data_IF_189665404169
#
_entry.id   IF_189665404169
#
_cell.length_a   1.000
_cell.length_b   1.000
_cell.length_c   1.000
_cell.angle_alpha   90.00
_cell.angle_beta   90.00
_cell.angle_gamma   90.00
#
_symmetry.space_group_name_H-M   'P 1'
#
loop_
_entity.id
_entity.type
_entity.pdbx_description
1 polymer ?
#
# COMPACT_ATOMS: atom_id res chain seq x y z
N UNK A 1 23.86 -0.23 -27.29
CA UNK A 1 23.05 -1.08 -26.54
C UNK A 1 23.17 -0.27 -24.90
N UNK A 2 24.54 -0.30 -24.63
CA UNK A 2 24.84 0.41 -23.41
C UNK A 2 23.72 1.88 -23.63
N UNK A 3 23.81 2.82 -24.51
CA UNK A 3 22.62 4.31 -24.46
C UNK A 3 21.38 4.27 -23.99
N UNK A 4 20.51 2.07 -25.04
CA UNK A 4 19.28 2.31 -25.25
C UNK A 4 18.80 1.71 -23.72
N UNK A 5 19.90 0.44 -22.92
CA UNK A 5 19.65 -0.35 -21.20
C UNK A 5 19.98 1.19 -20.38
N UNK A 6 20.78 2.44 -20.62
CA UNK A 6 20.53 3.39 -19.92
C UNK A 6 19.26 4.30 -19.77
N UNK A 7 19.00 4.49 -21.37
CA UNK A 7 17.21 5.00 -21.21
C UNK A 7 15.92 4.25 -20.75
N UNK A 8 16.53 2.60 -20.73
CA UNK A 8 15.37 1.70 -20.00
C UNK A 8 15.69 1.91 -18.50
N UNK A 9 16.93 2.16 -17.65
CA UNK A 9 16.86 2.54 -16.53
C UNK A 9 16.27 3.55 -16.38
N UNK A 10 16.57 4.70 -17.15
CA UNK A 10 16.27 6.13 -16.71
C UNK A 10 14.76 6.25 -16.62
N UNK A 11 13.81 5.61 -17.38
CA UNK A 11 12.67 4.91 -16.96
C UNK A 11 12.18 4.81 -15.00
N UNK A 12 11.68 5.54 -14.68
CA UNK A 12 11.76 5.49 -13.19
C UNK A 12 11.22 4.36 -12.49
N UNK A 13 9.83 4.19 -13.56
CA UNK A 13 8.79 2.79 -12.97
C UNK A 13 9.97 1.89 -12.57
N UNK A 14 11.39 1.58 -13.65
CA UNK A 14 12.44 -0.05 -13.01
C UNK A 14 12.72 0.65 -12.82
N UNK A 15 13.67 1.79 -11.77
CA UNK A 15 14.13 2.11 -11.39
C UNK A 15 14.16 1.86 -9.74
N UNK A 16 12.70 2.44 -9.23
CA UNK A 16 11.59 2.56 -8.19
C UNK A 16 11.07 1.14 -7.82
N UNK A 17 11.12 0.07 -8.80
CA UNK A 17 10.74 -1.67 -8.60
C UNK A 17 12.14 -2.15 -8.32
N UNK A 18 13.14 -1.75 -9.28
CA UNK A 18 14.71 -2.69 -8.78
C UNK A 18 14.85 -2.02 -7.29
N UNK A 19 14.62 -1.16 -6.66
CA UNK A 19 14.96 -0.28 -5.19
C UNK A 19 14.71 -0.87 -4.27
N UNK A 20 13.16 -1.12 -4.76
CA UNK A 20 11.96 -1.94 -3.61
C UNK A 20 12.15 -3.73 -3.47
N UNK A 21 12.47 -4.12 -4.39
CA UNK A 21 13.06 -5.37 -4.53
C UNK A 21 14.42 -5.48 -3.96
N UNK A 22 15.59 -5.16 -4.03
CA UNK A 22 16.67 -5.18 -3.25
C UNK A 22 16.48 -4.23 -1.85
N UNK A 23 16.00 -3.71 -1.57
CA UNK A 23 15.52 -3.40 -0.11
C UNK A 23 14.87 -4.67 0.02
N UNK A 24 13.48 -5.16 0.19
CA UNK A 24 12.82 -6.15 0.44
C UNK A 24 13.39 -7.30 0.97
N UNK A 25 14.47 -7.65 -0.22
CA UNK A 25 15.04 -9.14 -0.32
C UNK A 25 16.16 -8.92 0.82
N UNK A 26 17.13 -7.63 0.90
CA UNK A 26 18.24 -7.31 2.13
C UNK A 26 17.26 -7.49 3.64
N UNK A 27 16.22 -6.69 3.64
CA UNK A 27 15.32 -6.76 5.17
C UNK A 27 14.85 -8.26 5.39
N UNK A 28 14.51 -9.20 4.68
CA UNK A 28 13.88 -10.37 4.63
C UNK A 28 15.11 -11.16 5.68
N UNK A 29 16.58 -10.88 4.84
CA UNK A 29 17.38 -11.66 5.15
C UNK A 29 18.20 -11.42 6.47
N UNK A 30 17.70 -9.93 6.54
CA UNK A 30 17.83 -9.54 8.21
C UNK A 30 17.52 -10.46 9.20
N UNK A 31 16.12 -10.13 9.19
CA UNK A 31 15.29 -11.01 9.71
C UNK A 31 15.07 -12.19 10.21
N UNK A 32 15.36 -13.09 8.67
CA UNK A 32 15.75 -14.58 8.88
C UNK A 32 16.90 -14.67 9.61
N UNK A 33 17.55 -13.69 9.19
CA UNK A 33 19.30 -14.20 10.49
C UNK A 33 18.68 -14.05 11.64
N UNK A 34 18.42 -13.43 12.02
CA UNK A 34 17.48 -12.86 13.56
C UNK A 34 16.71 -14.16 13.85
N UNK A 35 15.68 -14.50 13.01
CA UNK A 35 14.72 -15.69 13.62
C UNK A 35 15.80 -16.53 13.73
N UNK A 36 16.56 -17.11 12.66
CA UNK A 36 17.45 -18.49 12.86
C UNK A 36 18.49 -18.36 13.81
N UNK A 37 19.39 -17.32 14.22
CA UNK A 37 20.34 -17.44 15.25
C UNK A 37 19.43 -17.16 16.80
N UNK A 38 18.20 -17.09 16.97
CA UNK A 38 17.60 -17.07 18.26
C UNK A 38 16.67 -17.83 18.29
N UNK A 39 15.68 -17.65 17.00
CA UNK A 39 13.93 -18.82 17.28
C UNK A 39 14.38 -20.50 17.19
N UNK A 40 15.28 -20.37 16.26
CA UNK A 40 15.74 -21.46 15.78
C UNK A 40 15.68 -22.56 16.82
N UNK A 41 17.49 -21.87 17.58
CA UNK A 41 17.55 -22.79 18.83
C UNK A 41 17.06 -22.87 19.70
N UNK A 42 15.98 -21.63 20.23
CA UNK A 42 14.81 -22.25 21.55
C UNK A 42 13.52 -22.81 20.74
N UNK A 43 13.55 -23.06 19.24
CA UNK A 43 12.27 -24.13 18.78
C UNK A 43 13.24 -25.41 19.20
N UNK A 44 14.28 -25.93 18.61
CA UNK A 44 15.43 -27.27 19.09
C UNK A 44 15.78 -27.08 20.90
N UNK A 45 15.54 -26.90 21.49
CA UNK A 45 15.02 -26.92 22.83
C UNK A 45 13.79 -27.56 23.53
N UNK A 46 12.90 -27.26 22.39
CA UNK A 46 11.70 -28.01 22.51
C UNK A 46 11.14 -29.25 21.68
N UNK A 47 11.75 -29.15 20.42
CA UNK A 47 11.81 -30.09 19.19
C UNK A 47 13.12 -30.91 19.72
N UNK A 48 13.23 -31.98 19.76
CA UNK A 48 14.48 -33.36 19.23
C UNK A 48 15.52 -32.71 18.52
N UNK A 49 16.40 -32.82 18.36
CA UNK A 49 17.41 -31.82 17.60
C UNK A 49 17.77 -32.50 16.17
N UNK A 50 17.01 -31.61 15.41
CA UNK A 50 17.49 -31.64 14.04
C UNK A 50 16.22 -30.54 13.37
N UNK A 51 14.84 -31.67 13.79
CA UNK A 51 13.90 -30.58 12.93
C UNK A 51 12.52 -31.27 13.86
N UNK A 52 12.52 -30.80 14.76
CA UNK A 52 11.11 -31.63 15.51
C UNK A 52 10.63 -33.08 15.41
N UNK A 53 11.76 -33.61 15.64
CA UNK A 53 11.70 -35.15 15.17
C UNK A 53 10.46 -35.79 14.69
N UNK A 54 9.70 -35.13 14.14
CA UNK A 54 8.23 -35.21 13.75
C UNK A 54 8.47 -35.79 12.18
N UNK A 55 9.30 -37.18 11.49
CA UNK A 55 9.48 -37.43 10.47
C UNK A 55 8.78 -39.00 10.16
N UNK A 56 7.79 -38.84 9.15
CA UNK A 56 7.39 -40.47 8.70
C UNK A 56 7.98 -40.60 7.39
N UNK A 57 8.56 -41.80 7.85
CA UNK A 57 9.48 -42.92 7.09
C UNK A 57 8.25 -44.13 6.08
N UNK A 58 8.12 -43.37 4.69
CA UNK A 58 6.39 -44.06 4.01
C UNK A 58 7.34 -45.58 3.69
N UNK A 59 8.59 -45.82 3.61
CA UNK A 59 8.90 -47.35 2.99
C UNK A 59 10.09 -47.31 4.04
N UNK A 60 10.46 -48.39 4.68
CA UNK A 60 11.15 -49.07 6.05
C UNK A 60 12.76 -49.27 4.48
N UNK A 61 13.72 -49.24 5.32
CA UNK A 61 15.34 -49.10 4.47
C UNK A 61 15.55 -47.95 3.55
N UNK A 62 14.42 -47.02 2.85
CA UNK A 62 14.52 -46.30 1.82
C UNK A 62 14.95 -44.54 2.70
N UNK A 63 16.22 -44.44 2.64
CA UNK A 63 16.06 -42.76 3.46
C UNK A 63 15.77 -41.59 2.22
N UNK A 64 15.51 -42.01 1.62
CA UNK A 64 14.77 -41.04 0.87
C UNK A 64 13.18 -40.91 0.78
N UNK A 65 12.25 -41.82 1.13
CA UNK A 65 11.76 -41.55 1.68
C UNK A 65 11.07 -40.75 2.81
N UNK A 66 11.77 -40.48 3.77
CA UNK A 66 11.55 -39.75 4.98
C UNK A 66 10.55 -38.37 4.73
N UNK A 67 9.56 -38.22 5.27
CA UNK A 67 9.52 -37.07 5.12
C UNK A 67 9.59 -36.26 6.22
N UNK A 68 10.14 -35.35 6.49
CA UNK A 68 10.07 -34.94 7.63
C UNK A 68 9.43 -33.56 7.55
N UNK A 69 8.59 -33.05 8.71
CA UNK A 69 7.21 -32.26 9.07
C UNK A 69 8.12 -31.05 9.75
N UNK A 70 9.19 -31.36 10.78
CA UNK A 70 9.79 -30.39 11.55
C UNK A 70 10.45 -28.95 10.64
N UNK A 71 10.57 -29.01 8.97
CA UNK A 71 11.24 -28.54 8.52
C UNK A 71 9.93 -27.19 8.38
N UNK A 72 9.15 -28.12 7.90
CA UNK A 72 7.44 -27.16 7.33
C UNK A 72 7.10 -26.17 8.64
N UNK A 73 7.15 -26.72 9.71
CA UNK A 73 6.46 -26.17 11.04
C UNK A 73 7.67 -25.35 11.35
N UNK A 74 9.07 -25.38 11.38
CA UNK A 74 10.08 -24.23 11.47
C UNK A 74 9.49 -22.87 10.40
N UNK A 75 9.55 -23.34 9.40
CA UNK A 75 9.56 -22.69 8.05
C UNK A 75 8.10 -21.88 8.45
N UNK A 76 6.79 -22.40 8.93
CA UNK A 76 5.90 -21.93 9.18
C UNK A 76 6.09 -20.71 10.20
N UNK A 77 6.79 -20.84 11.38
CA UNK A 77 7.07 -20.07 12.43
C UNK A 77 8.13 -18.94 12.48
N UNK A 78 8.91 -19.32 11.09
CA UNK A 78 9.81 -18.15 10.68
C UNK A 78 9.01 -17.06 9.66
N UNK A 79 8.03 -17.91 8.89
CA UNK A 79 7.25 -16.58 8.27
C UNK A 79 6.39 -15.79 9.22
N UNK A 80 5.37 -16.81 10.05
CA UNK A 80 5.34 -15.84 10.89
C UNK A 80 5.77 -14.56 11.24
N UNK A 81 7.12 -14.99 12.35
CA UNK A 81 8.18 -14.04 12.64
C UNK A 81 8.22 -12.53 11.60
N UNK A 82 8.88 -13.10 10.76
CA UNK A 82 8.70 -12.13 9.63
C UNK A 82 8.06 -11.11 9.12
N UNK A 83 6.39 -11.82 9.25
CA UNK A 83 5.49 -10.64 9.05
C UNK A 83 5.26 -10.11 10.32
N UNK A 84 5.58 -10.43 11.51
CA UNK A 84 5.44 -9.44 12.74
C UNK A 84 6.31 -8.35 12.69
N UNK A 85 7.09 -9.05 12.50
CA UNK A 85 8.96 -7.97 12.61
C UNK A 85 8.18 -6.56 11.44
N UNK A 86 7.78 -7.32 10.42
CA UNK A 86 7.53 -6.30 9.16
C UNK A 86 6.04 -4.84 9.52
N UNK A 87 4.60 -6.03 10.27
CA UNK A 87 4.07 -5.29 10.54
C UNK A 87 4.23 -4.49 12.17
N UNK A 88 5.52 -4.74 13.17
CA UNK A 88 5.59 -3.88 14.20
C UNK A 88 6.37 -2.59 13.51
N UNK A 89 7.73 -3.10 12.59
CA UNK A 89 8.40 -2.08 12.14
C UNK A 89 7.73 -0.71 11.15
N UNK A 90 6.97 -1.45 10.37
CA UNK A 90 6.74 -0.35 9.25
C UNK A 90 5.34 -0.57 9.35
N UNK A 91 4.16 -1.17 9.80
CA UNK A 91 2.99 -0.88 9.88
C UNK A 91 2.33 -0.29 10.88
N UNK A 92 3.08 -0.67 12.16
CA UNK A 92 2.29 0.14 13.19
C UNK A 92 2.74 1.70 13.21
N UNK A 93 4.04 1.74 13.14
CA UNK A 93 4.64 3.22 13.25
C UNK A 93 3.99 3.85 12.11
N UNK A 94 3.70 4.05 10.68
CA UNK A 94 2.92 4.47 9.82
C UNK A 94 1.51 4.47 10.29
N UNK A 95 0.77 3.64 10.78
CA UNK A 95 -0.76 3.84 11.28
C UNK A 95 -0.80 4.73 12.44
N UNK A 96 -0.08 4.58 13.39
CA UNK A 96 -0.04 5.53 14.83
C UNK A 96 0.56 6.52 14.23
N UNK A 97 1.41 6.85 13.27
CA UNK A 97 2.34 8.51 12.77
C UNK A 97 0.68 8.67 11.70
N UNK A 98 0.20 7.87 11.18
CA UNK A 98 -0.69 8.45 10.76
C UNK A 98 -2.22 8.99 11.34
N UNK A 99 -2.48 8.10 12.48
CA UNK A 99 -3.62 8.79 13.88
C UNK A 99 -2.90 9.83 14.44
N UNK A 100 -2.17 10.25 14.75
CA UNK A 100 -1.15 11.18 15.62
C UNK A 100 -0.94 12.54 14.73
N UNK A 101 -0.69 12.25 14.00
CA UNK A 101 -0.56 13.27 12.85
C UNK A 101 -1.94 13.53 12.04
N UNK A 102 -2.63 13.99 11.87
CA UNK A 102 -3.88 13.82 11.31
C UNK A 102 -3.67 14.87 9.99
N UNK A 103 -2.56 15.11 9.23
CA UNK A 103 -1.77 15.99 8.52
C UNK A 103 -1.14 15.11 7.27
N UNK A 104 -2.62 14.63 6.18
CA UNK A 104 -1.86 14.76 4.88
C UNK A 104 0.07 15.64 4.63
N UNK A 105 0.35 14.07 4.66
CA UNK A 105 0.76 13.92 3.12
C UNK A 105 -0.15 13.80 2.09
N UNK A 106 -0.78 14.77 1.79
CA UNK A 106 -1.47 14.71 0.70
C UNK A 106 -1.16 14.01 -0.31
N UNK A 107 -1.33 12.61 -0.79
CA UNK A 107 -1.23 11.80 -1.78
C UNK A 107 -1.94 13.69 -2.69
N UNK A 108 -0.64 13.84 -3.17
CA UNK A 108 -0.97 15.45 -4.41
C UNK A 108 -2.42 14.93 -4.50
N UNK A 109 -3.59 15.88 -4.36
CA UNK A 109 -5.24 15.41 -4.89
C UNK A 109 -4.99 14.86 -5.89
N UNK A 110 -5.68 13.44 -6.02
CA UNK A 110 -5.01 12.76 -7.23
C UNK A 110 -5.69 13.24 -8.30
N UNK A 111 -5.15 12.66 -9.55
CA UNK A 111 -5.66 13.72 -10.96
C UNK A 111 -7.47 13.22 -10.79
N UNK A 112 -7.87 12.08 -10.39
CA UNK A 112 -9.47 12.23 -9.99
C UNK A 112 -10.04 13.10 -8.97
N UNK A 113 -9.79 13.52 -7.94
CA UNK A 113 -9.81 14.30 -6.78
C UNK A 113 -9.90 15.68 -7.54
N UNK A 114 -8.73 16.38 -8.51
CA UNK A 114 -8.85 17.79 -9.17
C UNK A 114 -9.52 17.55 -10.13
N UNK A 115 -9.99 16.48 -10.83
CA UNK A 115 -10.95 16.71 -11.95
C UNK A 115 -12.20 16.60 -11.40
N UNK A 116 -12.63 15.89 -9.76
CA UNK A 116 -13.81 16.07 -9.40
C UNK A 116 -14.27 17.78 -8.92
N UNK A 117 -13.20 18.50 -8.29
CA UNK A 117 -13.03 19.37 -8.04
C UNK A 117 -13.36 20.38 -9.14
N UNK A 118 -12.66 20.44 -10.03
CA UNK A 118 -12.70 21.19 -11.69
C UNK A 118 -14.36 21.26 -11.74
N UNK A 119 -14.78 19.57 -12.09
CA UNK A 119 -16.53 19.05 -12.72
C UNK A 119 -17.35 19.98 -11.66
N UNK A 120 -17.18 20.41 -10.41
CA UNK A 120 -17.54 20.52 -9.24
C UNK A 120 -17.83 22.58 -9.42
N UNK A 121 -17.02 22.86 -9.89
CA UNK A 121 -16.60 24.47 -9.80
C UNK A 121 -17.08 24.83 -11.22
N UNK A 122 -16.96 23.68 -12.16
CA UNK A 122 -17.59 24.26 -14.28
C UNK A 122 -19.50 24.05 -13.75
N UNK A 123 -19.87 22.88 -13.05
CA UNK A 123 -21.06 22.88 -12.36
C UNK A 123 -21.60 24.16 -11.96
N UNK A 124 -20.99 24.73 -10.90
CA UNK A 124 -21.96 26.13 -10.01
C UNK A 124 -21.29 27.16 -11.40
N UNK A 125 -20.23 26.91 -12.14
CA UNK A 125 -20.36 28.65 -12.72
C UNK A 125 -21.04 28.06 -14.18
N UNK A 126 -21.57 27.09 -14.62
CA UNK A 126 -22.74 27.07 -15.50
C UNK A 126 -23.97 26.78 -14.81
N UNK A 127 -24.83 26.61 -13.83
CA UNK A 127 -25.59 27.16 -12.64
C UNK A 127 -25.92 28.60 -12.44
N UNK A 128 -24.94 29.08 -12.33
CA UNK A 128 -24.50 30.86 -11.91
C UNK A 128 -24.86 31.53 -13.21
N UNK A 129 -24.63 31.14 -14.33
CA UNK A 129 -24.20 31.67 -15.47
C UNK A 129 -25.91 31.44 -16.08
N UNK A 130 -26.77 30.39 -15.74
CA UNK A 130 -28.11 30.00 -16.21
C UNK A 130 -29.23 30.90 -15.43
N UNK A 131 -29.03 30.95 -14.24
CA UNK A 131 -29.22 31.96 -13.60
C UNK A 131 -29.11 33.20 -13.61
N UNK A 132 -28.64 33.76 -14.19
CA UNK A 132 -28.29 35.32 -14.54
C UNK A 132 -29.21 35.52 -16.00
N UNK A 133 -29.14 34.88 -16.78
CA UNK A 133 -29.62 34.47 -18.33
C UNK A 133 -31.31 34.33 -17.66
N UNK A 134 -31.65 33.66 -17.11
CA UNK A 134 -33.45 33.63 -16.63
C UNK A 134 -34.11 34.86 -15.57
N UNK A 135 -32.87 35.66 -15.18
CA UNK A 135 -32.79 37.00 -14.05
C UNK A 135 -32.90 37.93 -15.34
N UNK A 136 -31.95 37.97 -16.44
CA UNK A 136 -32.43 38.92 -17.58
C UNK A 136 -33.64 38.44 -18.10
N UNK A 137 -33.96 37.53 -18.95
CA UNK A 137 -35.40 37.09 -19.79
C UNK A 137 -36.85 37.48 -18.56
N UNK A 138 -36.54 37.43 -17.56
CA UNK A 138 -37.91 38.25 -16.54
C UNK A 138 -37.33 39.20 -16.27
N UNK A 139 -36.40 39.77 -16.57
CA UNK A 139 -36.86 41.35 -16.76
C UNK A 139 -36.95 41.64 -17.58
N UNK A 140 -36.63 41.16 -19.18
CA UNK A 140 -37.23 41.85 -20.00
C UNK A 140 -39.21 41.76 -20.42
N UNK A 141 -39.39 40.76 -19.71
CA UNK A 141 -41.02 40.16 -19.80
C UNK A 141 -41.81 40.88 -18.96
N UNK A 142 -41.81 41.54 -17.88
CA UNK A 142 -42.33 42.78 -16.97
C UNK A 142 -41.46 44.09 -16.67
N UNK A 143 -41.66 44.74 -17.88
CA UNK A 143 -41.54 46.24 -18.27
C UNK A 143 -42.36 47.07 -17.02
N UNK A 144 -43.16 46.77 -16.41
CA UNK A 144 -44.01 47.50 -15.65
C UNK A 144 -43.92 47.20 -14.37
N UNK A 145 -43.09 46.56 -13.50
CA UNK A 145 -42.73 46.59 -12.13
C UNK A 145 -41.83 48.33 -11.71
N UNK A 146 -41.16 49.35 -12.45
CA UNK A 146 -40.20 49.86 -12.32
C UNK A 146 -40.55 51.27 -11.95
N UNK A 147 -42.53 51.38 -11.69
CA UNK A 147 -43.17 52.69 -11.92
C UNK A 147 -43.87 53.19 -11.29
N UNK A 148 -44.20 52.30 -9.96
CA UNK A 148 -44.88 52.50 -9.03
C UNK A 148 -44.20 53.23 -7.29
N UNK A 149 -43.59 53.67 -7.29
CA UNK A 149 -42.77 53.93 -6.02
C UNK A 149 -42.74 55.26 -5.92
N UNK A 150 -43.22 56.46 -7.40
CA UNK A 150 -42.36 57.64 -6.59
C UNK A 150 -43.74 58.68 -7.16
N UNK A 151 -44.51 59.02 -5.59
CA UNK A 151 -45.30 60.01 -5.63
C UNK A 151 -45.95 60.52 -3.90
#
# INVERSE_FOLDING_TARGET
MLKGFKDFLMRGNVIDLAVAVVIGTAFTAVVTAVTKGVIDPLLAVFGSSAELGLGVQLVGDKPSTFIAIGPIITACINFLMIAAVLYFVLILPMKTLKNRFGTTKAAEPTETELLIEIRDLLAKQNADARADRTAEVLADLDPTVGSSTER
#
